data_IF_561926035746
#
_entry.id   IF_561926035746
#
_cell.length_a   1.000
_cell.length_b   1.000
_cell.length_c   1.000
_cell.angle_alpha   90.00
_cell.angle_beta   90.00
_cell.angle_gamma   90.00
#
_symmetry.space_group_name_H-M   'P 1'
#
loop_
_entity.id
_entity.type
_entity.pdbx_description
1 polymer ?
#
# COMPACT_ATOMS: atom_id res chain seq x y z
N UNK A 1 19.76 0.74 -12.93
CA UNK A 1 18.80 0.15 -13.23
C UNK A 1 18.77 -1.64 -12.87
N UNK A 2 18.07 -2.51 -13.04
CA UNK A 2 18.11 -3.86 -12.35
C UNK A 2 18.42 -4.56 -14.02
N UNK A 3 18.40 -5.75 -14.00
CA UNK A 3 19.31 -6.22 -15.34
C UNK A 3 17.73 -6.54 -16.50
N UNK A 4 17.35 -6.26 -17.63
CA UNK A 4 16.49 -5.98 -18.25
C UNK A 4 15.48 -5.33 -18.23
N UNK A 5 15.84 -3.96 -17.02
CA UNK A 5 15.27 -2.48 -17.14
C UNK A 5 16.31 -1.57 -17.74
N UNK A 6 15.95 -0.80 -18.79
CA UNK A 6 16.53 0.13 -19.55
C UNK A 6 15.87 1.45 -19.35
N UNK A 7 16.25 2.24 -20.07
CA UNK A 7 15.43 3.78 -19.84
C UNK A 7 16.15 4.77 -21.08
N UNK A 8 14.53 4.92 -21.85
CA UNK A 8 14.72 6.04 -22.99
C UNK A 8 15.66 7.24 -23.17
N UNK A 9 16.62 7.49 -23.68
CA UNK A 9 17.24 8.49 -23.87
C UNK A 9 16.57 9.85 -24.52
N UNK A 10 15.56 9.74 -25.03
CA UNK A 10 14.92 10.95 -25.75
C UNK A 10 13.62 11.09 -24.96
N UNK A 11 13.19 10.27 -24.37
CA UNK A 11 12.02 10.92 -23.55
C UNK A 11 11.90 10.67 -22.02
N UNK A 12 13.26 9.96 -21.38
CA UNK A 12 13.00 9.56 -20.04
C UNK A 12 12.50 8.23 -19.54
N UNK A 13 11.27 7.71 -20.46
CA UNK A 13 10.58 6.50 -20.03
C UNK A 13 11.81 5.32 -19.42
N UNK A 14 11.35 4.84 -18.73
CA UNK A 14 11.99 3.28 -17.61
C UNK A 14 11.07 2.24 -18.22
N UNK A 15 11.70 1.57 -19.20
CA UNK A 15 10.96 0.06 -19.69
C UNK A 15 11.62 -1.01 -19.55
N UNK A 16 11.10 -2.38 -20.29
CA UNK A 16 11.67 -3.77 -19.89
C UNK A 16 11.20 -4.66 -18.66
N UNK A 17 11.36 -5.76 -18.73
CA UNK A 17 11.14 -6.79 -17.87
C UNK A 17 12.27 -7.26 -17.12
N UNK A 18 12.19 -7.69 -15.73
CA UNK A 18 13.17 -8.25 -14.87
C UNK A 18 12.11 -9.53 -14.12
N UNK A 19 13.79 -10.57 -14.00
CA UNK A 19 13.29 -11.94 -13.02
C UNK A 19 13.82 -11.55 -11.37
N UNK A 20 14.71 -10.77 -11.45
CA UNK A 20 15.45 -9.95 -10.21
C UNK A 20 14.63 -9.57 -9.55
N UNK A 21 14.26 -10.01 -7.93
CA UNK A 21 13.35 -9.38 -7.15
C UNK A 21 14.08 -8.92 -6.35
N UNK A 22 13.81 -7.43 -5.57
CA UNK A 22 14.80 -6.83 -5.01
C UNK A 22 14.52 -5.11 -4.87
N UNK A 23 15.32 -4.33 -4.12
CA UNK A 23 15.17 -2.97 -4.15
C UNK A 23 16.90 -2.24 -5.56
N UNK A 24 16.16 -1.80 -6.82
CA UNK A 24 18.01 -0.90 -7.10
C UNK A 24 17.25 0.63 -7.30
N UNK A 25 18.56 0.90 -6.53
CA UNK A 25 18.91 2.83 -6.72
C UNK A 25 19.23 2.79 -7.97
N UNK A 26 19.01 3.60 -8.21
CA UNK A 26 19.36 4.22 -9.56
C UNK A 26 19.33 5.81 -9.75
N UNK A 27 20.56 6.52 -10.52
CA UNK A 27 20.12 8.43 -10.56
C UNK A 27 20.29 8.83 -12.13
N UNK A 28 19.39 9.14 -12.48
CA UNK A 28 18.74 10.11 -13.49
C UNK A 28 19.93 11.04 -13.44
N UNK A 29 20.42 11.31 -14.57
CA UNK A 29 20.99 12.80 -14.89
C UNK A 29 20.63 13.31 -16.03
N UNK A 30 20.00 14.25 -16.28
CA UNK A 30 19.72 15.07 -17.69
C UNK A 30 20.76 16.16 -17.72
N UNK A 31 21.35 16.16 -18.36
CA UNK A 31 22.19 17.35 -19.34
C UNK A 31 21.43 18.48 -20.37
N UNK A 32 21.67 19.66 -20.28
CA UNK A 32 21.37 20.53 -21.21
C UNK A 32 22.43 21.67 -21.20
N UNK A 33 22.57 22.30 -22.52
CA UNK A 33 23.30 23.55 -22.86
C UNK A 33 22.42 24.74 -23.26
N UNK A 34 22.95 25.94 -22.17
CA UNK A 34 22.13 27.14 -22.61
C UNK A 34 22.85 27.96 -23.94
N UNK A 35 22.03 29.15 -25.01
CA UNK A 35 22.38 29.72 -25.50
C UNK A 35 24.53 30.01 -25.83
N UNK A 36 24.22 30.17 -24.79
CA UNK A 36 26.09 30.45 -24.30
C UNK A 36 26.75 29.47 -24.34
N UNK A 37 26.36 27.86 -24.41
CA UNK A 37 27.00 26.65 -24.59
C UNK A 37 27.37 26.33 -22.89
N UNK A 38 26.95 27.13 -22.09
CA UNK A 38 27.16 26.61 -20.92
C UNK A 38 26.30 25.44 -20.41
N UNK A 39 27.00 24.06 -20.11
CA UNK A 39 25.98 23.23 -19.50
C UNK A 39 25.88 22.82 -18.28
N UNK A 40 24.56 22.79 -18.22
CA UNK A 40 23.40 22.57 -17.11
C UNK A 40 23.37 20.94 -16.71
N UNK A 41 23.27 20.94 -15.65
CA UNK A 41 22.97 19.39 -14.87
C UNK A 41 22.23 18.85 -13.77
N UNK A 42 21.44 18.26 -13.83
CA UNK A 42 20.38 17.85 -12.81
C UNK A 42 19.76 16.48 -12.83
N UNK A 43 20.38 16.28 -11.30
CA UNK A 43 20.08 14.40 -11.25
C UNK A 43 19.27 14.23 -9.60
N UNK A 44 18.66 13.03 -10.39
CA UNK A 44 17.32 12.79 -8.64
C UNK A 44 17.54 10.85 -9.00
N UNK A 45 18.14 11.03 -7.87
CA UNK A 45 17.52 9.35 -7.18
C UNK A 45 16.17 8.58 -7.70
N UNK A 46 16.49 7.37 -7.53
CA UNK A 46 15.02 6.81 -8.05
C UNK A 46 15.55 5.22 -7.31
N UNK A 47 14.09 4.63 -6.94
CA UNK A 47 14.27 3.41 -5.93
C UNK A 47 13.76 2.80 -7.23
N UNK A 48 13.79 1.52 -7.60
CA UNK A 48 13.04 0.46 -8.32
C UNK A 48 12.87 -0.48 -7.28
N UNK A 49 11.93 -0.59 -7.06
CA UNK A 49 11.01 -2.01 -6.15
C UNK A 49 10.73 -3.32 -6.86
N UNK A 50 11.07 -4.24 -6.82
CA UNK A 50 10.57 -5.41 -7.88
C UNK A 50 10.15 -6.55 -6.38
N UNK A 51 8.52 -7.10 -6.21
CA UNK A 51 8.21 -7.64 -5.74
C UNK A 51 7.65 -9.17 -6.10
N UNK A 52 8.24 -10.08 -6.18
CA UNK A 52 7.67 -11.64 -5.87
C UNK A 52 6.50 -11.90 -5.01
N UNK A 53 5.05 -11.75 -5.50
CA UNK A 53 4.38 -12.70 -4.43
C UNK A 53 4.36 -14.14 -3.93
N UNK A 54 4.79 -14.70 -4.86
CA UNK A 54 5.31 -16.07 -5.43
C UNK A 54 6.26 -16.35 -4.20
N UNK A 55 7.01 -15.60 -3.78
CA UNK A 55 8.09 -15.76 -2.99
C UNK A 55 7.64 -16.02 -1.30
N UNK A 56 6.28 -15.72 -0.95
CA UNK A 56 5.11 -16.11 0.37
C UNK A 56 4.85 -17.11 0.26
N UNK A 57 4.99 -17.90 1.36
CA UNK A 57 4.22 -19.43 1.54
C UNK A 57 2.76 -19.43 1.85
N UNK A 58 2.33 -18.31 1.83
CA UNK A 58 0.65 -18.53 1.84
C UNK A 58 0.11 -17.11 1.56
N UNK A 59 -0.72 -17.70 0.75
CA UNK A 59 -1.52 -16.43 -0.02
C UNK A 59 -3.01 -16.49 -0.24
N UNK A 60 -3.78 -15.50 -0.18
CA UNK A 60 -5.43 -15.61 -0.67
C UNK A 60 -5.54 -14.53 -1.58
N UNK A 61 -6.66 -15.09 -2.14
CA UNK A 61 -7.05 -14.32 -3.38
C UNK A 61 -8.46 -13.46 -3.01
N UNK A 62 -8.61 -12.10 -3.13
CA UNK A 62 -9.66 -11.42 -2.89
C UNK A 62 -10.65 -11.05 -4.08
N UNK A 63 -11.82 -11.36 -4.48
CA UNK A 63 -12.42 -10.52 -5.77
C UNK A 63 -13.38 -9.24 -5.12
N UNK A 64 -12.95 -8.24 -5.57
CA UNK A 64 -13.71 -7.10 -5.24
C UNK A 64 -15.01 -6.95 -5.59
N UNK A 65 -16.37 -7.40 -5.20
CA UNK A 65 -17.61 -7.80 -5.85
C UNK A 65 -18.20 -6.67 -5.52
N UNK A 66 -18.24 -5.64 -4.75
CA UNK A 66 -19.29 -4.40 -4.03
C UNK A 66 -19.46 -3.50 -5.07
N UNK A 67 -18.15 -3.43 -6.24
CA UNK A 67 -18.38 -1.88 -6.88
C UNK A 67 -19.12 -2.44 -8.03
N UNK A 68 -20.32 -1.77 -8.73
CA UNK A 68 -21.12 -2.25 -10.22
C UNK A 68 -21.13 -0.81 -11.00
N UNK A 69 -20.50 0.02 -10.88
CA UNK A 69 -19.98 1.12 -11.13
C UNK A 69 -19.18 1.13 -12.45
N UNK A 70 -20.07 1.89 -13.43
CA UNK A 70 -19.23 2.02 -14.98
C UNK A 70 -18.07 2.67 -15.00
N UNK A 71 -17.32 3.74 -14.10
CA UNK A 71 -16.68 4.00 -13.81
C UNK A 71 -15.46 3.44 -13.51
N UNK A 72 -14.14 3.46 -13.62
CA UNK A 72 -12.70 2.91 -12.78
C UNK A 72 -12.46 4.21 -11.68
N UNK A 73 -12.50 3.54 -10.70
CA UNK A 73 -11.71 4.04 -9.23
C UNK A 73 -10.68 4.06 -9.80
N UNK A 74 -9.61 5.13 -9.44
CA UNK A 74 -8.35 4.82 -9.68
C UNK A 74 -7.84 5.43 -7.87
N UNK A 75 -6.82 4.56 -7.62
CA UNK A 75 -6.26 4.35 -6.11
C UNK A 75 -6.86 4.72 -5.18
N UNK A 76 -8.12 3.67 -5.37
CA UNK A 76 -9.22 3.47 -4.41
C UNK A 76 -8.85 2.43 -3.25
N UNK A 77 -9.21 3.41 -1.70
CA UNK A 77 -8.86 2.47 -0.98
C UNK A 77 -10.68 1.92 -0.37
N UNK A 78 -9.87 0.25 -0.63
CA UNK A 78 -10.78 -0.81 -0.38
C UNK A 78 -10.64 -1.68 1.06
N UNK A 79 -11.69 -1.61 1.76
CA UNK A 79 -11.39 -2.66 2.93
C UNK A 79 -11.60 -4.00 2.80
N UNK A 80 -10.58 -4.68 3.48
CA UNK A 80 -10.02 -5.56 3.27
C UNK A 80 -10.56 -6.52 4.93
N UNK A 81 -10.83 -7.89 4.97
CA UNK A 81 -11.26 -8.17 6.29
C UNK A 81 -10.76 -9.95 6.35
N UNK A 82 -9.96 -9.59 7.03
CA UNK A 82 -9.37 -11.69 7.59
C UNK A 82 -10.21 -11.98 8.48
N UNK A 83 -10.80 -13.17 8.93
CA UNK A 83 -11.50 -13.89 9.71
C UNK A 83 -11.17 -15.41 9.72
N UNK A 84 -10.91 -16.13 10.29
CA UNK A 84 -11.28 -17.88 10.49
C UNK A 84 -11.74 -18.46 9.53
N UNK A 85 -12.86 -17.99 8.73
CA UNK A 85 -13.42 -18.67 7.91
C UNK A 85 -13.27 -18.49 6.47
N UNK A 86 -11.91 -17.78 6.02
CA UNK A 86 -11.18 -17.73 4.93
C UNK A 86 -10.90 -19.13 4.90
N UNK A 87 -10.90 -19.64 3.64
CA UNK A 87 -9.84 -20.79 3.16
C UNK A 87 -8.38 -20.38 3.20
N UNK A 88 -7.57 -21.34 3.54
CA UNK A 88 -6.49 -21.26 3.37
C UNK A 88 -5.73 -20.38 4.42
N UNK A 89 -6.63 -19.26 5.28
CA UNK A 89 -5.78 -18.74 5.98
C UNK A 89 -5.72 -18.93 7.45
N UNK A 90 -4.76 -18.48 8.01
CA UNK A 90 -4.68 -18.72 9.56
C UNK A 90 -3.68 -17.31 10.24
N UNK A 91 -4.35 -17.23 11.20
CA UNK A 91 -3.29 -16.10 11.90
C UNK A 91 -2.00 -16.85 12.35
N UNK A 92 -1.55 -17.98 12.81
CA UNK A 92 -0.49 -18.37 12.90
C UNK A 92 0.61 -18.80 11.94
N UNK A 93 -0.17 -19.04 10.66
CA UNK A 93 0.64 -18.91 9.54
C UNK A 93 1.68 -17.26 9.60
N UNK A 94 1.48 -16.41 10.38
CA UNK A 94 1.99 -14.97 9.83
C UNK A 94 3.54 -15.22 10.73
N UNK A 95 4.34 -15.01 10.07
CA UNK A 95 5.94 -14.89 10.54
C UNK A 95 5.91 -13.73 11.54
N UNK A 96 4.98 -12.40 11.93
CA UNK A 96 4.96 -11.67 12.65
C UNK A 96 3.61 -11.51 13.17
N UNK A 97 3.71 -11.55 14.50
CA UNK A 97 2.62 -11.85 15.64
C UNK A 97 1.93 -10.09 15.16
N UNK A 98 2.07 -9.11 14.62
CA UNK A 98 1.83 -7.98 14.54
C UNK A 98 1.47 -7.68 12.71
N UNK A 99 1.28 -8.57 11.81
CA UNK A 99 1.61 -9.45 10.40
C UNK A 99 2.15 -7.75 10.01
N UNK A 100 3.35 -8.01 10.58
CA UNK A 100 4.81 -7.42 9.47
C UNK A 100 5.24 -8.05 8.34
N UNK A 101 4.72 -9.31 8.43
CA UNK A 101 4.98 -10.06 7.13
C UNK A 101 3.72 -10.16 5.79
N UNK A 102 3.03 -9.13 6.18
CA UNK A 102 1.86 -9.06 5.05
C UNK A 102 2.07 -7.86 4.14
N UNK A 103 1.61 -8.15 2.90
CA UNK A 103 1.38 -7.55 1.77
C UNK A 103 0.45 -8.27 0.86
N UNK A 104 0.04 -7.01 -0.03
CA UNK A 104 -0.89 -7.09 -0.92
C UNK A 104 -0.46 -6.69 -2.92
N UNK A 105 -0.92 -7.50 -3.17
CA UNK A 105 -0.46 -7.34 -4.68
C UNK A 105 -1.77 -7.22 -5.39
N UNK A 106 -1.55 -6.37 -6.47
CA UNK A 106 -2.81 -6.01 -7.65
C UNK A 106 -2.41 -7.33 -8.35
N UNK A 107 -2.96 -8.17 -9.50
CA UNK A 107 -3.22 -8.72 -10.36
C UNK A 107 -1.96 -8.96 -11.47
N UNK A 108 -1.29 -7.75 -11.55
CA UNK A 108 -0.16 -7.68 -12.25
C UNK A 108 1.27 -7.62 -11.36
N UNK A 109 1.14 -8.27 -10.20
CA UNK A 109 2.44 -8.10 -9.78
C UNK A 109 2.82 -6.53 -8.64
N UNK A 110 2.11 -5.92 -8.95
CA UNK A 110 2.51 -4.43 -8.29
C UNK A 110 1.97 -4.53 -6.70
N UNK A 111 3.40 -4.37 -5.77
CA UNK A 111 2.47 -4.30 -4.20
C UNK A 111 1.88 -3.56 -4.18
N UNK A 112 0.71 -3.45 -3.22
CA UNK A 112 -0.37 -2.17 -2.79
C UNK A 112 0.03 -2.02 -1.52
N UNK A 113 0.03 -0.36 -1.14
CA UNK A 113 0.13 0.09 0.06
C UNK A 113 -1.21 -0.19 0.46
N UNK A 114 -0.99 -0.37 2.24
CA UNK A 114 -2.41 -0.77 3.01
C UNK A 114 -1.98 0.36 4.25
N UNK A 115 -3.02 -0.10 5.14
CA UNK A 115 -3.03 0.33 6.59
C UNK A 115 -3.97 -0.58 7.61
N UNK A 116 -3.71 -1.56 8.42
CA UNK A 116 -4.17 -2.00 9.41
C UNK A 116 -5.06 -1.17 10.32
N UNK A 117 -6.74 -1.25 9.90
CA UNK A 117 -7.73 -0.81 10.70
C UNK A 117 -7.80 -1.36 12.20
N UNK A 118 -7.63 -2.79 12.40
CA UNK A 118 -7.56 -3.44 13.38
C UNK A 118 -7.45 -4.92 13.09
N UNK A 119 -6.03 -5.15 13.63
CA UNK A 119 -5.60 -6.84 13.72
C UNK A 119 -6.05 -7.35 14.72
N UNK A 120 -6.75 -8.56 14.80
CA UNK A 120 -7.65 -9.28 15.86
C UNK A 120 -7.31 -10.56 15.54
N UNK A 121 -6.24 -11.68 15.92
CA UNK A 121 -6.16 -12.34 15.67
C UNK A 121 -7.32 -13.79 15.97
N UNK A 122 -8.20 -13.44 17.05
CA UNK A 122 -9.10 -14.23 17.75
C UNK A 122 -10.95 -13.62 16.80
N UNK A 123 -10.77 -12.36 16.22
CA UNK A 123 -11.94 -12.33 15.74
C UNK A 123 -11.19 -11.95 14.20
N UNK A 124 -12.31 -10.77 14.20
CA UNK A 124 -11.87 -9.98 12.59
C UNK A 124 -10.94 -8.93 12.23
N UNK A 125 -9.68 -9.36 11.59
CA UNK A 125 -9.18 -8.05 11.08
C UNK A 125 -9.64 -7.18 10.12
N UNK A 126 -9.27 -6.04 10.33
CA UNK A 126 -9.54 -5.12 9.14
C UNK A 126 -8.66 -4.26 8.61
N UNK A 127 -8.28 -4.20 6.90
CA UNK A 127 -7.46 -3.85 6.30
C UNK A 127 -7.63 -2.77 5.31
N UNK A 128 -7.33 -1.01 5.17
CA UNK A 128 -7.36 -0.85 4.26
C UNK A 128 -6.54 -0.99 2.80
N UNK A 129 -6.35 -1.73 1.87
CA UNK A 129 -5.74 -1.57 0.93
C UNK A 129 -6.20 -0.46 -0.24
N UNK A 130 -5.12 0.29 -0.90
CA UNK A 130 -5.50 0.98 -2.00
C UNK A 130 -5.12 0.11 -2.83
N UNK A 131 -5.78 0.22 -3.73
CA UNK A 131 -6.02 -0.43 -4.99
C UNK A 131 -6.37 0.67 -6.13
N UNK A 132 -4.59 0.49 -7.10
CA UNK A 132 -3.95 1.22 -8.33
C UNK A 132 -5.61 1.64 -9.16
N UNK A 133 -6.50 0.40 -9.49
CA UNK A 133 -7.78 0.22 -10.28
C UNK A 133 -8.51 -0.52 -10.12
N UNK A 134 -10.38 -0.25 -9.68
CA UNK A 134 -11.19 -0.88 -9.43
C UNK A 134 -12.42 -0.62 -10.26
N UNK A 135 -12.72 -2.14 -11.26
CA UNK A 135 -13.53 -1.76 -12.61
C UNK A 135 -14.18 -2.97 -12.30
N UNK A 136 -15.85 -2.99 -12.24
CA UNK A 136 -16.58 -3.81 -11.91
C UNK A 136 -16.81 -4.25 -11.11
N UNK A 137 -16.78 -6.05 -11.35
CA UNK A 137 -16.81 -7.02 -10.16
C UNK A 137 -16.00 -7.71 -10.01
N UNK A 138 -14.31 -7.86 -10.70
CA UNK A 138 -13.96 -8.60 -10.88
C UNK A 138 -12.19 -8.42 -10.47
N UNK A 139 -12.27 -6.81 -10.42
CA UNK A 139 -10.69 -6.47 -9.90
C UNK A 139 -10.27 -7.86 -8.63
N UNK A 140 -8.95 -7.82 -8.93
CA UNK A 140 -8.25 -9.42 -7.82
C UNK A 140 -7.34 -8.87 -7.18
N UNK A 141 -7.49 -9.04 -6.05
CA UNK A 141 -5.85 -8.82 -5.48
C UNK A 141 -5.89 -9.88 -4.35
N UNK A 142 -4.58 -9.99 -4.12
CA UNK A 142 -3.52 -11.36 -3.49
C UNK A 142 -2.79 -10.60 -2.69
N UNK A 143 -3.24 -11.12 -0.93
CA UNK A 143 -2.75 -11.16 0.18
C UNK A 143 -1.92 -12.17 0.16
N UNK A 144 -0.38 -11.88 0.69
CA UNK A 144 0.48 -13.01 1.05
C UNK A 144 1.27 -12.43 1.87
N UNK A 145 1.61 -13.68 2.56
CA UNK A 145 2.75 -13.16 4.35
C UNK A 145 3.52 -15.13 4.64
N UNK A 146 3.77 -14.66 5.34
CA UNK A 146 4.49 -16.04 6.15
C UNK A 146 6.58 -16.14 5.98
N UNK A 147 6.46 -14.99 5.33
CA UNK A 147 8.10 -15.37 4.91
C UNK A 147 8.76 -14.47 6.00
N UNK A 148 9.71 -15.24 7.01
CA UNK A 148 10.07 -14.83 8.05
C UNK A 148 11.69 -13.87 7.77
N UNK A 149 11.70 -13.79 6.60
CA UNK A 149 12.72 -12.58 6.35
C UNK A 149 12.13 -11.11 6.16
N UNK A 150 10.84 -11.19 6.10
CA UNK A 150 10.04 -9.71 6.06
C UNK A 150 9.05 -9.36 7.27
N UNK A 151 9.45 -9.82 8.48
CA UNK A 151 8.42 -9.16 9.46
C UNK A 151 8.44 -7.71 10.38
N UNK A 152 9.02 -7.07 9.03
CA UNK A 152 9.30 -5.85 9.65
C UNK A 152 7.90 -5.61 8.12
N UNK A 153 6.93 -4.57 8.84
CA UNK A 153 5.67 -3.50 8.15
C UNK A 153 6.35 -2.85 7.22
N UNK A 154 6.15 -2.63 5.55
CA UNK A 154 6.73 -1.55 5.25
C UNK A 154 6.53 0.14 5.36
N UNK A 155 7.25 0.67 5.24
CA UNK A 155 6.68 2.28 5.50
C UNK A 155 5.82 2.98 4.83
N UNK A 156 5.01 2.31 4.27
CA UNK A 156 3.72 2.79 3.38
C UNK A 156 2.78 2.53 4.40
N UNK A 157 2.52 1.62 5.46
CA UNK A 157 1.52 0.87 5.85
C UNK A 157 1.44 2.25 7.24
N UNK A 158 2.45 3.09 7.38
CA UNK A 158 2.41 4.54 8.49
C UNK A 158 2.41 5.73 8.04
N UNK A 159 2.76 5.54 6.03
CA UNK A 159 3.09 7.14 6.03
C UNK A 159 2.25 7.93 5.12
N UNK A 160 0.82 7.42 5.62
CA UNK A 160 -0.69 7.78 4.48
C UNK A 160 -0.49 7.46 3.35
N UNK A 161 0.13 6.76 2.62
CA UNK A 161 0.29 6.38 1.35
C UNK A 161 -0.90 5.69 0.78
N UNK A 162 -1.73 4.72 1.70
CA UNK A 162 -3.36 4.55 1.38
C UNK A 162 -4.30 5.92 1.44
N UNK A 163 -4.10 6.62 1.89
CA UNK A 163 -5.03 7.83 1.62
C UNK A 163 -4.02 8.66 0.72
N UNK A 164 -3.57 8.52 -0.36
CA UNK A 164 -2.67 9.16 -1.13
C UNK A 164 -3.37 9.93 -1.72
N UNK A 165 -4.19 9.48 -2.44
CA UNK A 165 -4.86 9.20 -4.02
C UNK A 165 -6.60 11.01 -3.61
N UNK A 166 -5.63 12.45 -3.20
CA UNK A 166 -6.13 13.37 -2.96
C UNK A 166 -7.14 13.83 -1.65
N UNK A 167 -7.07 12.92 -0.88
CA UNK A 167 -7.58 12.77 0.39
C UNK A 167 -7.10 13.38 1.59
N UNK A 168 -7.94 14.59 1.87
CA UNK A 168 -7.45 15.69 2.68
C UNK A 168 -7.02 15.25 4.08
N UNK A 169 -8.25 14.30 4.58
CA UNK A 169 -7.65 13.75 5.95
C UNK A 169 -8.70 12.39 6.04
N UNK A 170 -7.88 11.37 6.64
CA UNK A 170 -8.90 10.24 7.00
C UNK A 170 -8.73 9.98 8.94
N UNK A 171 -9.79 9.54 8.97
CA UNK A 171 -10.19 9.48 10.80
C UNK A 171 -10.76 8.70 11.10
N UNK A 172 -10.60 7.30 11.51
CA UNK A 172 -10.57 5.83 11.77
C UNK A 172 -11.39 5.72 13.21
N UNK A 173 -11.30 6.79 14.19
CA UNK A 173 -12.17 7.24 15.90
C UNK A 173 -11.93 6.34 16.58
N UNK A 174 -10.84 5.29 16.20
CA UNK A 174 -10.57 4.54 17.05
C UNK A 174 -9.81 4.22 18.54
N UNK A 175 -9.31 5.90 18.87
CA UNK A 175 -9.09 6.22 20.36
C UNK A 175 -9.02 7.74 20.53
N UNK A 176 -10.50 7.73 20.98
CA UNK A 176 -11.09 9.05 21.45
C UNK A 176 -10.66 8.90 22.82
N UNK A 177 -9.80 8.11 23.63
CA UNK A 177 -9.33 8.32 24.74
C UNK A 177 -8.34 9.60 25.34
N UNK A 178 -9.61 10.64 25.48
CA UNK A 178 -8.97 12.29 26.15
C UNK A 178 -8.56 12.84 24.70
N UNK A 179 -7.79 13.21 23.71
CA UNK A 179 -7.12 13.97 23.17
C UNK A 179 -7.20 14.03 21.47
N UNK A 180 -6.97 12.49 20.70
CA UNK A 180 -6.44 12.92 19.30
C UNK A 180 -6.89 11.54 18.93
N UNK A 181 -7.82 12.69 17.52
CA UNK A 181 -7.95 11.41 16.39
C UNK A 181 -7.24 11.81 14.91
N UNK A 182 -6.20 10.48 15.27
CA UNK A 182 -5.08 11.18 14.02
C UNK A 182 -5.91 10.47 12.96
N UNK A 183 -4.97 11.48 12.01
CA UNK A 183 -5.12 11.50 10.60
C UNK A 183 -4.36 10.58 10.02
N UNK A 184 -4.41 9.44 9.41
CA UNK A 184 -3.88 9.06 8.22
C UNK A 184 -3.13 9.37 7.22
N UNK A 185 -3.84 10.02 6.61
CA UNK A 185 -2.83 10.58 5.59
C UNK A 185 -1.93 11.46 6.20
N UNK A 186 -0.94 11.90 5.10
CA UNK A 186 0.32 12.18 5.00
C UNK A 186 0.16 13.88 5.03
N UNK A 187 -1.33 14.55 5.49
CA UNK A 187 -1.89 15.77 6.05
C UNK A 187 -1.51 16.14 7.14
N UNK A 188 -1.68 15.09 8.44
CA UNK A 188 -1.66 15.26 9.41
C UNK A 188 -2.52 16.05 10.49
N UNK A 189 -3.22 16.20 9.82
CA UNK A 189 -4.97 16.86 10.33
C UNK A 189 -6.09 16.56 11.63
N UNK A 190 -5.09 15.79 12.30
CA UNK A 190 -5.62 15.42 13.81
C UNK A 190 -6.35 16.58 14.28
N UNK A 191 -7.67 15.74 14.69
CA UNK A 191 -8.23 16.01 15.64
C UNK A 191 -8.25 15.91 17.31
N UNK A 192 -8.74 16.85 17.64
CA UNK A 192 -9.14 17.15 19.18
C UNK A 192 -10.40 17.10 19.84
N UNK A 193 -10.43 16.10 20.72
CA UNK A 193 -11.65 16.01 20.97
C UNK A 193 -11.71 17.20 22.11
N UNK A 194 -13.32 17.54 22.29
CA UNK A 194 -13.70 18.54 22.76
C UNK A 194 -15.20 17.90 23.44
N UNK A 195 -15.79 18.81 24.18
CA UNK A 195 -17.05 18.44 25.21
C UNK A 195 -17.41 17.10 25.17
N UNK A 196 -16.36 16.20 25.97
CA UNK A 196 -16.92 15.31 26.75
C UNK A 196 -17.36 13.99 25.07
N UNK A 197 -16.48 14.58 24.12
CA UNK A 197 -16.60 13.14 23.35
C UNK A 197 -16.48 11.87 23.37
N UNK A 198 -16.95 10.60 23.45
CA UNK A 198 -16.72 9.66 23.71
C UNK A 198 -16.71 8.66 23.16
N UNK A 199 -15.80 7.35 23.05
CA UNK A 199 -15.86 6.21 22.26
C UNK A 199 -17.28 5.35 22.03
N UNK A 200 -17.74 5.05 21.08
CA UNK A 200 -19.02 4.25 20.80
C UNK A 200 -18.65 3.11 19.91
N UNK A 201 -19.30 2.34 19.52
CA UNK A 201 -19.45 0.72 18.54
C UNK A 201 -19.69 1.61 17.26
N UNK A 202 -18.57 1.33 16.22
CA UNK A 202 -18.50 1.61 14.97
C UNK A 202 -18.64 0.71 13.93
N UNK A 203 -19.18 1.30 12.88
CA UNK A 203 -19.44 0.14 11.70
C UNK A 203 -17.68 -0.16 11.59
N UNK A 204 -16.99 0.46 11.69
CA UNK A 204 -15.29 -0.39 10.99
C UNK A 204 -14.56 0.09 11.99
N UNK A 205 -14.01 -0.29 12.72
CA UNK A 205 -13.65 -0.44 14.46
C UNK A 205 -14.39 0.10 15.07
N UNK A 206 -13.55 0.39 16.76
CA UNK A 206 -14.24 0.31 17.47
C UNK A 206 -15.11 1.40 17.63
#
# INVERSE_FOLDING_TARGET
LPPGISINPSNGDIYGTTDEVGASTFTVTVSGSNAAGDIRTASKTYLIKISDPDSFPYKVDFTLSGYSGSSTLSQFPVLVTFDSGISGFSYNSFASATAGDLRFYAANGEELPYEIETWDTTGVSRIWVRVGSVSGTNTVITAAWGDSSKTTAPDYVFDGSTWSNGYHAAWHFQNMSGVLTTDSTANNRHLTAEGGATTGTGQVGN
#
